data_IF_720691616087
#
_entry.id   IF_720691616087
#
_cell.length_a   1.000
_cell.length_b   1.000
_cell.length_c   1.000
_cell.angle_alpha   90.00
_cell.angle_beta   90.00
_cell.angle_gamma   90.00
#
_symmetry.space_group_name_H-M   'P 1'
#
loop_
_entity.id
_entity.type
_entity.pdbx_description
1 polymer ?
#
# COMPACT_ATOMS: atom_id res chain seq x y z
N UNK A 1 -8.84 2.05 -8.33
CA UNK A 1 -9.39 2.78 -7.17
C UNK A 1 -10.68 3.58 -8.06
N UNK A 2 -11.80 3.87 -7.02
CA UNK A 2 -12.86 5.21 -7.23
C UNK A 2 -13.29 6.07 -5.70
N UNK A 3 -13.27 6.72 -6.13
CA UNK A 3 -13.99 8.16 -5.05
C UNK A 3 -14.88 8.46 -5.77
N UNK A 4 -15.52 9.02 -4.03
CA UNK A 4 -16.63 9.86 -4.24
C UNK A 4 -16.52 11.51 -4.33
N UNK A 5 -15.22 11.92 -4.49
CA UNK A 5 -15.01 13.83 -4.54
C UNK A 5 -13.72 13.06 -6.05
N UNK A 6 -13.50 14.68 -5.90
CA UNK A 6 -12.91 14.95 -7.65
C UNK A 6 -10.97 14.80 -6.96
N UNK A 7 -11.19 14.75 -5.53
CA UNK A 7 -9.32 13.98 -5.16
C UNK A 7 -9.19 13.14 -3.73
N UNK A 8 -8.79 12.99 -4.28
CA UNK A 8 -8.04 11.65 -2.26
C UNK A 8 -6.72 11.08 -2.55
N UNK A 9 -6.43 11.34 -1.51
CA UNK A 9 -4.63 10.52 -1.20
C UNK A 9 -5.05 9.09 -1.30
N UNK A 10 -3.77 8.63 -1.64
CA UNK A 10 -3.89 6.67 -1.86
C UNK A 10 -2.77 6.38 -1.49
N UNK A 11 -2.95 5.88 -0.36
CA UNK A 11 -1.55 5.68 1.33
C UNK A 11 -1.47 3.85 0.68
N UNK A 12 -0.61 3.06 0.71
CA UNK A 12 -0.14 1.79 0.73
C UNK A 12 1.00 1.09 1.38
N UNK A 13 0.63 0.67 2.65
CA UNK A 13 1.66 -0.37 3.48
C UNK A 13 1.84 -1.53 3.07
N UNK A 14 3.03 -1.88 2.96
CA UNK A 14 3.41 -3.34 3.66
C UNK A 14 3.45 -3.24 5.28
N UNK A 15 2.91 -4.36 5.63
CA UNK A 15 3.25 -4.75 7.21
C UNK A 15 3.65 -5.92 7.47
N UNK A 16 4.64 -6.14 8.97
CA UNK A 16 4.73 -7.38 9.76
C UNK A 16 3.71 -7.50 10.23
N UNK A 17 2.96 -8.87 10.70
CA UNK A 17 1.89 -9.00 11.97
C UNK A 17 1.95 -10.08 12.33
N UNK A 18 2.01 -10.41 13.44
CA UNK A 18 0.61 -9.61 14.42
C UNK A 18 2.08 -8.38 14.87
N UNK A 19 1.16 -7.16 14.80
CA UNK A 19 2.10 -6.18 15.41
C UNK A 19 2.77 -6.06 16.56
N UNK A 20 4.12 -5.77 16.80
CA UNK A 20 4.64 -6.03 18.02
C UNK A 20 4.36 -4.44 18.81
N UNK A 21 3.99 -4.64 19.84
CA UNK A 21 3.58 -3.58 20.53
C UNK A 21 4.70 -3.36 22.19
N UNK A 22 5.30 -2.28 22.60
CA UNK A 22 5.56 -1.94 23.57
C UNK A 22 6.88 -1.07 23.26
N UNK A 23 7.84 -1.22 24.37
CA UNK A 23 8.93 -0.46 24.70
C UNK A 23 10.12 -0.18 23.88
N UNK A 24 10.24 -1.29 23.20
CA UNK A 24 11.57 -1.75 21.96
C UNK A 24 11.12 -2.49 20.63
N UNK A 25 10.54 -2.67 20.24
CA UNK A 25 10.27 -2.64 18.93
C UNK A 25 10.56 -1.67 17.95
N UNK A 26 11.65 -2.22 16.97
CA UNK A 26 11.74 -1.11 16.14
C UNK A 26 10.65 -0.71 14.88
N UNK A 27 10.78 0.10 14.33
CA UNK A 27 9.58 0.26 13.30
C UNK A 27 9.68 -0.39 12.17
N UNK A 28 10.50 -1.60 11.89
CA UNK A 28 10.96 -2.32 11.22
C UNK A 28 10.06 -3.53 11.84
N UNK A 29 9.66 -3.72 12.48
CA UNK A 29 9.31 -4.95 13.33
C UNK A 29 7.83 -5.20 12.72
N UNK A 30 7.27 -4.30 12.13
CA UNK A 30 6.32 -3.98 12.12
C UNK A 30 5.54 -3.36 10.54
N UNK A 31 6.70 -2.72 10.03
CA UNK A 31 6.34 -1.75 9.02
C UNK A 31 7.64 -2.32 7.96
N UNK A 32 7.21 -2.84 7.12
CA UNK A 32 8.14 -3.86 5.86
C UNK A 32 8.70 -2.10 5.02
N UNK A 33 7.16 -1.77 4.12
CA UNK A 33 7.59 -0.50 3.19
C UNK A 33 6.13 0.16 3.35
N UNK A 34 6.33 1.09 2.52
CA UNK A 34 5.27 2.67 2.72
C UNK A 34 5.45 2.97 0.67
N UNK A 35 4.31 3.63 0.22
CA UNK A 35 4.76 4.20 -0.56
C UNK A 35 2.79 4.88 -0.52
N UNK A 36 3.19 5.92 -1.30
CA UNK A 36 2.23 6.86 -1.68
C UNK A 36 1.73 7.46 -3.18
N UNK A 37 0.19 7.82 -3.87
CA UNK A 37 0.44 8.07 -5.00
C UNK A 37 -1.38 9.14 -5.07
N UNK A 38 -1.16 10.22 -5.79
CA UNK A 38 -1.92 11.10 -6.17
C UNK A 38 -2.84 10.29 -7.55
N UNK A 39 -4.24 9.97 -6.67
CA UNK A 39 -4.93 9.31 -8.27
C UNK A 39 -5.02 10.45 -9.35
N UNK A 40 -5.27 11.91 -8.93
CA UNK A 40 -5.12 12.75 -9.31
C UNK A 40 -4.10 12.61 -10.96
N UNK A 41 -2.79 11.88 -10.54
CA UNK A 41 -2.07 12.01 -11.38
C UNK A 41 -2.48 10.62 -12.12
N UNK A 42 -2.96 9.81 -12.76
CA UNK A 42 -3.61 8.40 -12.92
C UNK A 42 -3.07 7.99 -14.49
N UNK A 43 -2.76 9.55 -15.36
CA UNK A 43 -2.74 9.70 -16.70
C UNK A 43 -0.93 10.62 -17.05
N UNK A 44 -0.65 10.97 -15.89
CA UNK A 44 0.55 11.85 -15.73
C UNK A 44 1.14 11.73 -14.65
N UNK A 45 2.65 11.81 -14.79
CA UNK A 45 3.05 12.16 -12.98
C UNK A 45 3.80 13.54 -12.89
N UNK A 46 3.39 14.39 -13.76
CA UNK A 46 3.59 16.02 -14.00
C UNK A 46 2.61 16.39 -13.79
N UNK A 47 1.41 15.91 -13.99
CA UNK A 47 0.13 16.90 -14.45
C UNK A 47 -0.77 15.85 -13.63
N UNK A 48 -1.86 16.82 -12.85
CA UNK A 48 -3.07 16.37 -11.94
C UNK A 48 -4.67 16.65 -12.89
N UNK A 49 -5.37 16.06 -12.88
CA UNK A 49 -6.44 16.35 -13.44
C UNK A 49 -7.62 15.67 -12.40
N UNK A 50 -8.69 16.04 -12.26
CA UNK A 50 -9.88 16.00 -11.28
C UNK A 50 -10.37 14.13 -11.44
N UNK A 51 -10.47 14.03 -10.42
CA UNK A 51 -11.35 12.48 -10.61
C UNK A 51 -12.92 12.89 -10.83
N UNK A 52 -12.78 12.17 -12.04
CA UNK A 52 -14.68 11.48 -11.88
C UNK A 52 -15.25 10.98 -10.84
N UNK A 53 -16.01 11.51 -10.26
CA UNK A 53 -16.59 10.59 -8.76
C UNK A 53 -17.10 9.27 -9.09
N UNK A 54 -16.84 8.13 -8.75
CA UNK A 54 -17.34 6.71 -9.02
C UNK A 54 -16.74 6.17 -10.27
N UNK A 55 -15.67 6.87 -11.23
CA UNK A 55 -14.66 6.11 -11.95
C UNK A 55 -13.86 5.44 -11.08
N UNK A 56 -13.76 4.57 -12.13
CA UNK A 56 -12.21 3.46 -11.21
C UNK A 56 -10.97 3.74 -12.30
N UNK A 57 -10.10 4.39 -11.76
CA UNK A 57 -8.62 4.76 -12.48
C UNK A 57 -7.81 3.54 -11.63
N UNK A 58 -7.03 3.12 -12.53
CA UNK A 58 -5.67 1.92 -12.90
C UNK A 58 -4.52 2.98 -12.26
N UNK A 59 -4.05 2.72 -11.32
CA UNK A 59 -2.57 3.17 -10.58
C UNK A 59 -1.29 2.31 -10.57
N UNK A 60 -0.26 2.52 -11.24
CA UNK A 60 0.32 1.79 -10.58
C UNK A 60 2.09 2.25 -10.67
N UNK A 61 2.38 1.97 -9.18
CA UNK A 61 3.23 2.80 -8.73
C UNK A 61 4.51 2.16 -7.77
N UNK A 62 5.54 2.10 -7.50
CA UNK A 62 6.99 1.41 -6.36
C UNK A 62 6.17 1.97 -5.17
N UNK A 63 6.62 0.85 -4.12
CA UNK A 63 7.09 1.34 -2.60
C UNK A 63 8.19 1.87 -2.43
N UNK A 64 8.41 2.13 -1.38
CA UNK A 64 10.05 2.09 -1.00
C UNK A 64 10.87 1.62 -0.94
N UNK A 65 11.88 1.54 -1.60
CA UNK A 65 12.71 0.27 -1.66
C UNK A 65 13.61 0.05 0.05
N UNK A 66 13.22 -1.77 0.27
CA UNK A 66 13.22 -2.42 1.61
C UNK A 66 14.34 -3.18 1.45
N UNK A 67 15.20 -3.70 2.25
CA UNK A 67 15.81 -5.34 2.29
C UNK A 67 15.43 -6.26 3.74
N UNK A 68 14.67 -6.89 3.37
CA UNK A 68 13.80 -7.34 5.14
C UNK A 68 13.78 -8.65 4.90
N UNK A 69 13.50 -9.10 5.76
CA UNK A 69 13.56 -11.21 6.62
C UNK A 69 12.19 -11.20 7.20
N UNK A 70 11.33 -11.10 7.10
CA UNK A 70 9.74 -11.84 7.58
C UNK A 70 10.04 -12.90 8.08
N UNK A 71 10.43 -13.03 9.42
CA UNK A 71 10.13 -14.20 10.54
C UNK A 71 9.49 -15.78 10.30
N UNK A 72 9.59 -16.50 10.55
CA UNK A 72 8.72 -17.37 10.80
C UNK A 72 7.58 -17.29 11.74
N UNK A 73 6.76 -17.67 11.32
CA UNK A 73 5.05 -17.13 11.85
C UNK A 73 4.52 -15.51 12.20
N UNK A 74 5.23 -14.70 11.35
CA UNK A 74 5.07 -13.74 10.97
C UNK A 74 4.41 -13.50 9.62
N UNK A 75 3.37 -12.58 9.27
CA UNK A 75 2.24 -12.65 7.86
C UNK A 75 2.56 -11.42 6.84
N UNK A 76 2.63 -11.15 6.09
CA UNK A 76 2.57 -9.86 5.53
C UNK A 76 1.38 -8.96 5.38
N UNK A 77 1.31 -8.16 5.54
CA UNK A 77 -0.11 -7.33 5.26
C UNK A 77 -0.22 -6.40 4.38
N UNK A 78 -1.02 -6.29 3.37
CA UNK A 78 -1.08 -4.82 2.78
C UNK A 78 -2.43 -3.94 3.48
N UNK A 79 -2.32 -2.81 3.81
CA UNK A 79 -3.37 -1.81 4.18
C UNK A 79 -2.77 -0.72 2.81
N UNK A 80 -3.97 -0.79 2.76
CA UNK A 80 -4.21 0.29 1.72
C UNK A 80 -5.59 1.21 2.27
N UNK A 81 -5.10 2.48 2.65
CA UNK A 81 -6.05 3.67 3.21
C UNK A 81 -5.76 4.98 2.23
N UNK A 82 -6.55 5.94 2.16
CA UNK A 82 -6.35 7.31 2.16
C UNK A 82 -5.28 8.45 2.82
N UNK A 83 -5.59 8.51 4.00
CA UNK A 83 -4.61 9.95 4.59
C UNK A 83 -3.92 8.96 5.66
N UNK A 84 -2.90 9.39 5.11
CA UNK A 84 -1.32 9.08 6.13
C UNK A 84 -1.10 9.94 7.21
N UNK A 85 -1.21 9.63 8.31
CA UNK A 85 -0.69 10.69 9.47
C UNK A 85 0.08 10.98 9.22
N UNK A 86 1.70 10.76 9.04
CA UNK A 86 2.58 10.88 8.88
C UNK A 86 2.87 11.60 7.38
N UNK A 87 2.93 11.81 6.37
CA UNK A 87 3.23 11.93 5.45
C UNK A 87 2.18 12.46 3.89
N UNK A 88 0.76 12.44 4.27
CA UNK A 88 -0.41 12.81 3.45
C UNK A 88 -1.17 13.96 4.22
N UNK A 89 -1.66 15.04 3.21
CA UNK A 89 -2.87 16.08 3.72
C UNK A 89 -4.04 15.57 4.54
N UNK A 90 -4.48 15.86 5.18
CA UNK A 90 -5.74 15.60 6.42
C UNK A 90 -6.76 16.56 5.51
N UNK A 91 -7.14 16.15 4.56
CA UNK A 91 -9.02 16.92 4.72
C UNK A 91 -10.03 16.64 5.60
N UNK A 92 -10.55 17.37 5.04
CA UNK A 92 -11.98 16.84 6.49
C UNK A 92 -12.95 15.88 6.24
N UNK A 93 -13.28 15.09 6.98
CA UNK A 93 -13.99 13.79 6.37
C UNK A 93 -14.81 13.91 5.49
N UNK A 94 -14.75 12.55 4.63
CA UNK A 94 -16.52 11.80 3.85
C UNK A 94 -15.99 11.90 2.69
N UNK A 95 -14.54 12.02 2.62
CA UNK A 95 -14.00 11.09 1.03
C UNK A 95 -14.12 9.49 1.19
N UNK A 96 -14.85 8.79 0.49
CA UNK A 96 -15.07 6.85 0.82
C UNK A 96 -13.73 6.76 -1.02
N UNK A 97 -13.33 6.24 -0.24
CA UNK A 97 -12.03 5.36 -1.32
C UNK A 97 -12.76 3.92 -1.39
N UNK A 98 -12.81 3.51 -2.71
CA UNK A 98 -13.49 2.30 -3.39
C UNK A 98 -12.39 1.61 -4.16
N UNK A 99 -11.95 0.29 -3.31
CA UNK A 99 -10.64 -0.75 -4.15
C UNK A 99 -11.10 -1.67 -5.05
N UNK A 100 -11.31 -1.80 -6.15
CA UNK A 100 -11.39 -3.16 -6.70
C UNK A 100 -10.62 -4.71 -6.19
N UNK A 101 -10.89 -5.20 -5.57
CA UNK A 101 -9.94 -6.34 -5.26
C UNK A 101 -9.75 -7.28 -6.33
N UNK A 102 -9.97 -7.58 -7.10
CA UNK A 102 -9.76 -8.32 -8.20
C UNK A 102 -8.92 -8.16 -9.48
N UNK A 103 -8.93 -6.51 -9.70
CA UNK A 103 -8.22 -5.82 -10.30
C UNK A 103 -7.05 -4.99 -9.10
N UNK A 104 -6.83 -5.34 -8.18
CA UNK A 104 -5.99 -5.16 -7.43
C UNK A 104 -4.33 -6.28 -7.38
N UNK A 105 -3.34 -6.30 -7.40
CA UNK A 105 -1.86 -6.68 -7.25
C UNK A 105 -1.39 -6.42 -6.74
N UNK A 106 -0.15 -7.37 -5.92
CA UNK A 106 1.20 -6.73 -5.70
C UNK A 106 1.96 -7.77 -6.37
N UNK A 107 3.54 -7.26 -6.13
CA UNK A 107 4.72 -7.79 -7.01
C UNK A 107 5.28 -7.60 -5.76
N UNK A 108 6.41 -8.70 -4.92
CA UNK A 108 7.15 -8.37 -4.03
C UNK A 108 8.96 -9.21 -4.73
N UNK A 109 9.57 -8.78 -4.86
CA UNK A 109 11.17 -8.91 -5.22
C UNK A 109 10.97 -10.20 -4.04
N UNK A 110 11.68 -10.94 -4.35
CA UNK A 110 11.91 -12.71 -2.91
C UNK A 110 13.19 -12.93 -3.51
N UNK A 111 14.17 -12.94 -2.32
CA UNK A 111 15.81 -13.15 -2.26
C UNK A 111 15.72 -14.95 -3.15
N UNK A 112 16.16 -15.60 -4.25
CA UNK A 112 15.66 -16.82 -3.93
C UNK A 112 14.43 -16.94 -5.38
N UNK A 113 13.57 -16.01 -5.56
CA UNK A 113 12.64 -16.26 -6.26
C UNK A 113 11.48 -17.24 -6.21
N UNK A 114 10.53 -17.53 -6.97
CA UNK A 114 9.32 -18.22 -6.58
C UNK A 114 10.01 -19.98 -5.49
N UNK A 115 10.86 -20.36 -6.10
CA UNK A 115 11.35 -21.60 -5.39
C UNK A 115 11.82 -21.06 -3.85
N UNK A 116 11.92 -20.03 -2.95
CA UNK A 116 11.98 -19.58 -2.09
C UNK A 116 10.56 -19.62 -1.69
N UNK A 117 9.52 -18.76 -1.81
CA UNK A 117 8.29 -18.79 -2.05
C UNK A 117 7.45 -20.22 -1.57
N UNK A 118 7.46 -21.23 -2.26
CA UNK A 118 6.94 -22.61 -2.55
C UNK A 118 7.67 -22.99 -1.53
N UNK A 119 8.96 -23.08 -1.10
CA UNK A 119 9.23 -23.88 0.05
C UNK A 119 8.94 -23.47 1.61
N UNK A 120 8.09 -22.34 1.70
CA UNK A 120 7.82 -21.81 2.77
C UNK A 120 6.45 -21.85 2.69
N UNK A 121 5.80 -21.75 1.88
CA UNK A 121 4.08 -22.08 1.49
C UNK A 121 4.20 -22.80 1.02
N UNK A 122 4.25 -24.55 1.29
CA UNK A 122 3.64 -25.47 0.89
C UNK A 122 1.95 -25.70 0.72
N UNK A 123 1.68 -25.95 -0.56
CA UNK A 123 -0.12 -26.20 -0.27
C UNK A 123 -0.65 -27.05 0.76
#
# INVERSE_FOLDING_TARGET
VATNKPAVNLSVWLVSLPWQEGRRPKITDNIITRGWADPQNHSSLSESEALVPGEFYTLTFKLQPDDQIIPKGQKIGLMIFSSDREFTLWPEPGTELTVDLDATSISLPVVGGEASIISVFPE
#
